data_IF_640452466669
#
_entry.id   IF_640452466669
#
_cell.length_a   1.000
_cell.length_b   1.000
_cell.length_c   1.000
_cell.angle_alpha   90.00
_cell.angle_beta   90.00
_cell.angle_gamma   90.00
#
_symmetry.space_group_name_H-M   'P 1'
#
loop_
_entity.id
_entity.type
_entity.pdbx_description
1 polymer ?
#
# COMPACT_ATOMS: atom_id res chain seq x y z
N UNK A 1 -13.76 37.48 21.69
CA UNK A 1 -13.88 36.37 22.26
C UNK A 1 -12.94 35.57 21.91
N UNK A 2 -11.80 35.15 22.96
CA UNK A 2 -10.53 34.43 22.79
C UNK A 2 -11.48 32.70 21.78
N UNK A 3 -10.54 32.72 21.06
CA UNK A 3 -10.75 30.78 20.25
C UNK A 3 -9.88 30.13 21.21
N UNK A 4 -9.82 30.12 22.54
CA UNK A 4 -8.74 29.25 23.15
C UNK A 4 -9.21 27.98 24.06
N UNK A 5 -10.44 27.55 23.82
CA UNK A 5 -11.32 26.84 24.23
C UNK A 5 -11.61 25.39 23.28
N UNK A 6 -10.89 25.02 22.42
CA UNK A 6 -10.90 23.94 22.11
C UNK A 6 -9.71 22.94 22.55
N UNK A 7 -10.25 22.47 23.77
CA UNK A 7 -11.05 21.03 24.11
C UNK A 7 -10.51 19.67 23.25
N UNK A 8 -9.56 19.17 24.40
CA UNK A 8 -8.78 18.03 23.73
C UNK A 8 -9.69 17.37 22.65
N UNK A 9 -8.86 17.64 21.71
CA UNK A 9 -9.15 17.12 20.33
C UNK A 9 -9.47 15.07 20.78
N UNK A 10 -10.36 14.89 20.62
CA UNK A 10 -10.62 13.42 20.57
C UNK A 10 -10.21 12.35 19.50
N UNK A 11 -9.50 11.22 19.71
CA UNK A 11 -8.63 10.70 18.69
C UNK A 11 -9.59 10.79 17.62
N UNK A 12 -9.48 10.50 16.10
CA UNK A 12 -10.08 10.25 15.75
C UNK A 12 -10.38 8.80 15.22
N UNK A 13 -12.30 8.02 14.70
CA UNK A 13 -12.05 6.77 14.47
C UNK A 13 -10.63 6.68 13.45
N UNK A 14 -10.00 5.39 14.10
CA UNK A 14 -9.57 4.53 12.77
C UNK A 14 -9.97 3.92 11.53
N UNK A 15 -11.27 3.87 11.70
CA UNK A 15 -12.30 3.49 10.55
C UNK A 15 -12.09 5.15 9.38
N UNK A 16 -13.01 6.47 9.94
CA UNK A 16 -12.47 7.27 9.10
C UNK A 16 -11.20 7.82 8.75
N UNK A 17 -10.43 7.38 9.71
CA UNK A 17 -8.89 7.85 9.02
C UNK A 17 -8.72 6.97 7.79
N UNK A 18 -8.83 5.74 7.95
CA UNK A 18 -8.38 4.41 6.83
C UNK A 18 -9.52 5.08 5.34
N UNK A 19 -10.59 5.40 5.78
CA UNK A 19 -11.37 5.78 4.51
C UNK A 19 -10.73 7.16 4.28
N UNK A 20 -10.44 7.81 4.78
CA UNK A 20 -10.02 9.32 4.58
C UNK A 20 -8.72 8.74 3.85
N UNK A 21 -7.60 8.12 4.31
CA UNK A 21 -6.77 7.40 3.71
C UNK A 21 -6.81 7.27 2.05
N UNK A 22 -7.97 6.73 2.04
CA UNK A 22 -7.87 6.15 0.45
C UNK A 22 -8.05 7.07 -0.24
N UNK A 23 -9.39 8.07 0.56
CA UNK A 23 -9.85 9.10 -0.73
C UNK A 23 -8.76 10.30 -0.96
N UNK A 24 -7.70 10.03 0.08
CA UNK A 24 -7.02 11.51 -0.16
C UNK A 24 -5.66 10.81 -1.34
N UNK A 25 -5.26 9.66 -0.89
CA UNK A 25 -4.73 9.13 -1.88
C UNK A 25 -4.50 9.03 -3.03
N UNK A 26 -6.00 9.06 -3.40
CA UNK A 26 -6.05 9.57 -5.16
C UNK A 26 -6.44 10.54 -5.28
N UNK A 27 -6.79 11.26 -4.32
CA UNK A 27 -6.90 13.03 -4.46
C UNK A 27 -5.62 13.49 -5.05
N UNK A 28 -4.77 12.94 -4.43
CA UNK A 28 -3.40 13.30 -3.97
C UNK A 28 -3.01 13.73 -6.00
N UNK A 29 -2.45 14.87 -6.14
CA UNK A 29 -2.18 14.86 -7.74
C UNK A 29 -0.98 16.12 -7.53
N UNK A 30 0.35 15.49 -8.80
CA UNK A 30 0.38 14.71 -9.36
C UNK A 30 0.68 13.39 -8.93
N UNK A 31 0.04 11.91 -9.41
CA UNK A 31 1.09 10.45 -8.94
C UNK A 31 1.38 10.08 -10.41
N UNK A 32 2.57 10.45 -10.99
CA UNK A 32 3.14 9.52 -12.08
C UNK A 32 2.36 8.44 -12.45
N UNK A 33 2.13 7.83 -13.44
CA UNK A 33 1.55 7.37 -14.48
C UNK A 33 0.10 6.47 -13.60
N UNK A 34 -0.63 6.97 -12.34
CA UNK A 34 -1.94 6.66 -11.55
C UNK A 34 -2.80 7.37 -11.86
N UNK A 35 -3.97 6.90 -11.72
CA UNK A 35 -5.33 7.27 -11.57
C UNK A 35 -4.99 8.88 -10.34
N UNK A 36 -5.19 9.84 -10.81
CA UNK A 36 -5.32 10.50 -9.87
C UNK A 36 -6.75 11.97 -9.99
N UNK A 37 -6.90 12.87 -9.14
CA UNK A 37 -7.92 13.94 -9.46
C UNK A 37 -7.91 14.44 -10.48
N UNK A 38 -6.48 14.32 -11.52
CA UNK A 38 -6.75 14.88 -12.86
C UNK A 38 -6.75 14.00 -13.72
N UNK A 39 -6.58 12.46 -13.90
CA UNK A 39 -6.03 11.65 -14.56
C UNK A 39 -6.85 10.28 -14.27
N UNK A 40 -7.87 10.30 -15.41
CA UNK A 40 -8.33 8.73 -15.39
C UNK A 40 -7.31 7.96 -16.05
N UNK A 41 -7.98 6.24 -16.16
CA UNK A 41 -6.87 5.08 -17.29
C UNK A 41 -8.05 5.15 -17.82
N UNK A 42 -8.21 4.20 -19.44
CA UNK A 42 -8.95 3.87 -19.85
C UNK A 42 -10.41 2.92 -19.59
N UNK A 43 -10.09 2.10 -18.48
CA UNK A 43 -10.73 1.47 -17.68
C UNK A 43 -10.80 1.75 -16.01
N UNK A 44 -10.42 2.67 -15.54
CA UNK A 44 -9.93 3.13 -14.24
C UNK A 44 -10.05 4.31 -13.96
N UNK A 45 -11.44 5.00 -13.41
CA UNK A 45 -11.52 6.22 -12.99
C UNK A 45 -11.79 6.68 -12.33
N UNK A 46 -11.29 8.22 -11.43
CA UNK A 46 -10.97 8.49 -9.86
C UNK A 46 -12.66 8.40 -9.69
N UNK A 47 -13.57 8.58 -10.09
CA UNK A 47 -15.02 8.06 -9.10
C UNK A 47 -15.25 6.50 -9.03
N UNK A 48 -14.65 5.89 -9.74
CA UNK A 48 -14.40 4.29 -9.21
C UNK A 48 -13.48 4.13 -8.07
N UNK A 49 -12.36 4.98 -7.85
CA UNK A 49 -11.94 4.81 -6.25
C UNK A 49 -12.84 5.34 -5.15
N UNK A 50 -13.70 6.17 -5.31
CA UNK A 50 -14.67 6.84 -4.77
C UNK A 50 -15.38 5.78 -4.08
N UNK A 51 -15.75 4.93 -4.95
CA UNK A 51 -16.77 4.37 -4.62
C UNK A 51 -16.20 2.62 -4.18
N UNK A 52 -14.91 2.84 -4.25
CA UNK A 52 -14.32 1.29 -3.61
C UNK A 52 -13.76 2.07 -2.35
N UNK A 53 -13.21 2.94 -1.90
CA UNK A 53 -12.90 3.59 -0.63
C UNK A 53 -14.39 3.98 0.42
N UNK A 54 -15.45 3.89 -0.18
CA UNK A 54 -16.83 3.57 0.75
C UNK A 54 -17.08 2.30 0.84
N UNK A 55 -17.08 1.50 0.01
CA UNK A 55 -17.70 0.13 -0.54
C UNK A 55 -16.42 -0.54 1.05
N UNK A 56 -15.29 -0.19 1.19
CA UNK A 56 -14.59 -0.88 1.88
C UNK A 56 -14.76 -0.72 3.13
N UNK A 57 -15.59 0.06 3.45
CA UNK A 57 -15.59 0.56 4.82
C UNK A 57 -16.43 -0.05 6.26
N UNK A 58 -17.02 -1.08 5.68
CA UNK A 58 -17.75 -2.78 6.28
C UNK A 58 -16.55 -3.41 7.15
N UNK A 59 -15.40 -3.84 5.92
CA UNK A 59 -14.23 -4.80 6.08
C UNK A 59 -13.38 -3.97 6.93
N UNK A 60 -13.43 -2.41 7.37
CA UNK A 60 -12.68 -1.48 7.94
C UNK A 60 -12.68 -1.35 9.41
N UNK A 61 -14.06 -1.35 9.46
CA UNK A 61 -14.91 -1.52 10.75
C UNK A 61 -14.81 -2.83 11.12
N UNK A 62 -14.50 -4.07 10.64
CA UNK A 62 -14.09 -5.18 10.94
C UNK A 62 -13.47 -5.59 11.91
N UNK A 63 -11.78 -4.77 11.14
CA UNK A 63 -10.63 -4.60 11.55
C UNK A 63 -10.13 -3.40 12.54
N UNK A 64 -11.31 -2.61 12.73
CA UNK A 64 -11.29 -1.74 13.98
C UNK A 64 -11.80 -2.52 15.19
N UNK A 65 -12.45 -4.01 15.12
CA UNK A 65 -13.47 -4.61 16.06
C UNK A 65 -14.35 -4.36 16.40
N UNK A 66 -14.87 -3.65 15.64
CA UNK A 66 -16.50 -3.11 15.56
C UNK A 66 -17.18 -4.39 14.56
N UNK A 67 -18.06 -5.12 15.12
CA UNK A 67 -18.50 -6.20 14.20
C UNK A 67 -19.65 -6.26 15.31
N UNK A 68 -20.95 -6.88 14.53
CA UNK A 68 -21.96 -8.14 15.37
C UNK A 68 -21.35 -8.96 16.35
N UNK A 69 -21.26 -9.00 17.42
CA UNK A 69 -21.42 -10.02 18.44
C UNK A 69 -19.91 -9.28 19.18
N UNK A 70 -19.56 -10.35 19.86
CA UNK A 70 -18.26 -10.45 21.04
C UNK A 70 -17.28 -10.51 20.58
N UNK A 71 -16.89 -11.53 19.44
CA UNK A 71 -15.69 -12.09 19.02
C UNK A 71 -15.27 -10.71 17.62
N UNK A 72 -14.41 -10.57 17.76
CA UNK A 72 -13.33 -9.52 17.26
C UNK A 72 -13.00 -10.67 15.63
N UNK A 73 -13.19 -9.75 14.83
CA UNK A 73 -13.11 -10.80 13.60
C UNK A 73 -11.57 -10.64 12.96
N UNK A 74 -11.10 -11.62 12.54
CA UNK A 74 -9.68 -11.81 11.81
C UNK A 74 -9.25 -11.13 10.56
N UNK A 75 -8.60 -10.74 11.02
CA UNK A 75 -7.42 -9.91 9.85
C UNK A 75 -7.45 -10.18 8.35
N UNK A 76 -7.83 -11.63 7.95
CA UNK A 76 -8.29 -12.22 6.88
C UNK A 76 -9.51 -11.96 6.10
N UNK A 77 -10.05 -11.50 7.50
CA UNK A 77 -11.80 -11.67 7.16
C UNK A 77 -12.43 -10.48 6.88
N UNK A 78 -11.29 -9.74 7.75
CA UNK A 78 -11.52 -8.26 7.49
C UNK A 78 -11.45 -7.39 6.44
N UNK A 79 -10.39 -8.09 5.98
CA UNK A 79 -9.76 -8.14 4.45
C UNK A 79 -10.71 -8.74 3.21
N UNK A 80 -11.31 -9.59 3.46
CA UNK A 80 -11.54 -10.17 2.44
C UNK A 80 -13.15 -9.39 2.08
N UNK A 81 -13.75 -9.11 3.90
CA UNK A 81 -15.13 -8.23 3.32
C UNK A 81 -14.80 -6.84 3.03
N UNK A 82 -13.51 -6.15 3.34
CA UNK A 82 -13.29 -4.92 2.58
C UNK A 82 -12.91 -5.04 1.08
N UNK A 83 -12.35 -5.54 1.05
CA UNK A 83 -11.99 -6.29 -1.21
C UNK A 83 -13.47 -6.32 -1.34
N UNK A 84 -14.25 -7.45 -0.72
CA UNK A 84 -15.20 -7.40 -1.30
C UNK A 84 -16.56 -6.13 -1.44
N UNK A 85 -16.57 -5.88 -0.82
CA UNK A 85 -17.46 -4.37 -0.52
C UNK A 85 -16.85 -3.21 -1.66
N UNK A 86 -15.43 -3.17 -1.54
CA UNK A 86 -14.86 -2.46 -2.53
C UNK A 86 -15.29 -3.02 -3.76
N UNK A 87 -15.20 -3.64 -4.41
CA UNK A 87 -15.68 -4.43 -5.53
C UNK A 87 -16.89 -4.70 -6.07
N UNK A 88 -17.97 -4.62 -5.06
CA UNK A 88 -19.23 -4.49 -5.44
C UNK A 88 -19.53 -3.51 -5.87
N UNK A 89 -19.52 -2.65 -5.04
CA UNK A 89 -19.17 -0.67 -5.27
C UNK A 89 -18.53 -0.24 -6.37
N UNK A 90 -17.29 -0.80 -6.71
CA UNK A 90 -16.32 -0.05 -7.74
C UNK A 90 -16.46 -0.50 -9.26
N UNK A 91 -16.99 -2.08 -9.03
CA UNK A 91 -17.16 -2.62 -10.05
C UNK A 91 -15.97 -3.66 -10.85
N UNK A 92 -14.98 -3.04 -10.15
CA UNK A 92 -13.15 -3.30 -10.45
C UNK A 92 -12.79 -3.42 -9.70
N UNK A 93 -11.23 -3.73 -9.31
CA UNK A 93 -10.30 -3.57 -8.41
C UNK A 93 -9.95 -2.03 -8.91
N UNK A 94 -10.14 -1.26 -7.59
CA UNK A 94 -8.97 0.13 -7.36
C UNK A 94 -8.34 0.20 -6.67
N UNK A 95 -8.10 -0.48 -5.08
CA UNK A 95 -7.16 0.11 -3.81
C UNK A 95 -7.13 -1.93 -3.13
N UNK A 96 -7.01 -2.67 -3.98
CA UNK A 96 -6.94 -4.15 -3.24
C UNK A 96 -5.45 -4.06 -2.38
N UNK A 97 -4.72 -3.26 -2.80
CA UNK A 97 -2.68 -3.43 -1.94
C UNK A 97 -3.12 -2.12 -0.87
N UNK A 98 -3.62 -1.87 -1.47
CA UNK A 98 -4.08 -0.36 -0.54
C UNK A 98 -4.97 -1.41 1.28
N UNK A 99 -5.46 -1.82 0.82
CA UNK A 99 -6.22 -2.35 1.91
C UNK A 99 -6.16 -3.71 2.60
N UNK A 100 -4.93 -4.15 2.00
CA UNK A 100 -3.87 -4.93 2.08
C UNK A 100 -2.90 -4.60 3.21
N UNK A 101 -2.53 -3.41 3.15
CA UNK A 101 -1.64 -2.40 3.79
C UNK A 101 -2.34 -1.82 5.11
N UNK A 102 -3.94 -1.34 4.67
CA UNK A 102 -4.76 -0.40 6.12
C UNK A 102 -5.14 -1.70 6.75
N UNK A 103 -5.31 -2.73 6.52
CA UNK A 103 -6.33 -3.70 7.39
C UNK A 103 -5.38 -3.83 8.87
N UNK A 104 -4.15 -4.44 8.63
CA UNK A 104 -3.19 -4.36 9.98
C UNK A 104 -2.81 -3.42 10.29
N UNK A 105 -3.15 -1.98 10.21
CA UNK A 105 -2.59 -1.16 10.41
C UNK A 105 -3.74 -0.59 11.69
N UNK A 106 -5.07 -0.73 10.59
CA UNK A 106 -6.24 -0.25 11.80
C UNK A 106 -6.37 -0.93 13.21
N UNK A 107 -6.42 -2.39 12.34
CA UNK A 107 -5.97 -3.19 13.92
C UNK A 107 -5.38 -2.78 14.99
N UNK A 108 -4.42 -2.65 14.56
CA UNK A 108 -2.97 -2.30 15.11
C UNK A 108 -3.50 -0.63 16.10
N UNK A 109 -4.43 -0.01 15.68
CA UNK A 109 -4.32 1.62 15.82
C UNK A 109 -6.25 1.10 16.73
N UNK A 110 -6.80 0.32 16.64
CA UNK A 110 -7.87 -0.06 17.28
C UNK A 110 -7.41 -0.53 18.61
N UNK A 111 -6.67 -1.10 19.04
CA UNK A 111 -6.02 -1.96 19.85
C UNK A 111 -5.30 -0.95 21.23
N UNK A 112 -6.35 -0.92 22.37
CA UNK A 112 -5.87 0.27 23.06
C UNK A 112 -4.75 0.22 23.86
N UNK A 113 -4.27 -1.13 23.96
CA UNK A 113 -3.11 -1.59 24.51
C UNK A 113 -2.02 -1.29 23.84
N UNK A 114 -2.07 -0.78 22.78
CA UNK A 114 -1.04 -1.16 20.96
C UNK A 114 -0.84 0.44 20.95
N UNK A 115 0.71 0.68 20.88
CA UNK A 115 1.01 1.53 19.64
C UNK A 115 0.98 1.73 18.66
N UNK A 116 0.67 2.38 18.04
CA UNK A 116 0.91 1.83 16.30
C UNK A 116 2.00 2.57 16.07
N UNK A 117 3.20 1.62 16.10
CA UNK A 117 4.38 1.66 15.42
C UNK A 117 5.16 0.57 14.72
N UNK A 118 6.22 -0.14 13.96
CA UNK A 118 6.26 -0.64 13.58
C UNK A 118 6.34 -1.95 14.41
N UNK A 119 6.87 -2.07 15.69
CA UNK A 119 7.12 -2.99 16.12
C UNK A 119 4.63 -3.48 16.48
N UNK A 120 4.17 -2.77 16.97
CA UNK A 120 3.13 -3.39 16.93
C UNK A 120 2.07 -3.85 16.08
N UNK A 121 2.23 -3.38 14.95
CA UNK A 121 1.84 -3.75 13.51
C UNK A 121 2.43 -5.21 12.98
N UNK A 122 3.60 -5.35 13.41
CA UNK A 122 4.38 -6.81 13.06
C UNK A 122 3.86 -7.26 14.17
N UNK A 123 3.52 -7.63 15.43
CA UNK A 123 2.85 -8.25 16.42
C UNK A 123 1.69 -9.02 15.77
N UNK A 124 0.52 -7.88 15.31
CA UNK A 124 -0.82 -8.01 14.60
C UNK A 124 -0.54 -8.86 13.11
N UNK A 125 0.75 -8.55 12.67
CA UNK A 125 0.74 -9.94 11.15
C UNK A 125 1.19 -11.25 12.02
N UNK A 126 2.12 -11.33 12.94
CA UNK A 126 2.87 -12.23 12.88
C UNK A 126 1.55 -13.36 14.34
N UNK A 127 0.40 -12.27 14.55
CA UNK A 127 -0.96 -12.97 15.11
C UNK A 127 -1.80 -14.26 14.21
N UNK A 128 -1.35 -13.44 12.63
CA UNK A 128 -2.47 -14.21 11.90
C UNK A 128 -2.45 -15.45 11.84
N UNK A 129 -3.17 -16.37 11.42
CA UNK A 129 -3.94 -17.71 11.09
C UNK A 129 -3.72 -18.28 9.64
N UNK A 130 -3.86 -19.84 9.64
CA UNK A 130 -4.21 -20.15 8.23
C UNK A 130 -5.52 -19.52 8.06
N UNK A 131 -6.71 -19.75 9.10
CA UNK A 131 -7.99 -18.95 8.57
C UNK A 131 -7.58 -17.57 7.67
N UNK A 132 -6.58 -16.65 8.51
CA UNK A 132 -6.43 -15.35 7.85
C UNK A 132 -5.94 -15.76 6.23
N UNK A 133 -4.93 -16.61 6.07
CA UNK A 133 -4.51 -16.75 5.14
C UNK A 133 -5.65 -17.30 3.78
N UNK A 134 -6.68 -18.17 4.27
CA UNK A 134 -7.70 -18.88 3.72
C UNK A 134 -8.25 -17.29 3.06
N UNK A 135 -9.04 -16.71 3.57
CA UNK A 135 -10.18 -15.47 3.39
C UNK A 135 -9.20 -14.50 2.51
N UNK A 136 -7.86 -14.68 2.93
CA UNK A 136 -6.80 -13.14 1.87
C UNK A 136 -7.11 -14.29 0.35
N UNK A 137 -6.77 -15.34 -0.11
CA UNK A 137 -6.91 -16.30 -1.03
C UNK A 137 -8.24 -16.08 -1.62
N UNK A 138 -9.14 -16.27 -0.99
CA UNK A 138 -10.75 -15.88 -1.12
C UNK A 138 -11.32 -14.54 -1.61
N UNK A 139 -10.28 -13.46 -1.17
CA UNK A 139 -9.99 -12.05 -1.57
C UNK A 139 -9.99 -11.65 -3.42
N UNK A 140 -8.77 -12.85 -3.52
CA UNK A 140 -8.61 -12.89 -4.99
C UNK A 140 -9.94 -13.44 -6.13
N UNK A 141 -10.97 -13.89 -5.44
CA UNK A 141 -11.81 -14.34 -6.62
C UNK A 141 -12.99 -13.08 -7.29
N UNK A 142 -12.74 -12.40 -6.29
CA UNK A 142 -13.75 -10.79 -6.49
C UNK A 142 -13.23 -9.72 -7.47
N UNK A 143 -11.96 -9.73 -7.66
CA UNK A 143 -10.86 -8.86 -8.12
C UNK A 143 -9.77 -9.33 -8.72
N UNK A 144 -9.43 -8.48 -10.19
CA UNK A 144 -8.15 -8.92 -10.79
C UNK A 144 -6.81 -8.06 -10.53
N UNK A 145 -5.88 -9.08 -9.59
CA UNK A 145 -4.84 -8.55 -8.83
C UNK A 145 -3.33 -9.10 -10.53
N UNK A 146 -2.53 -8.20 -10.63
CA UNK A 146 -1.79 -8.09 -11.33
C UNK A 146 -0.43 -8.83 -10.27
N UNK A 147 0.12 -10.43 -10.48
CA UNK A 147 0.66 -10.77 -9.40
C UNK A 147 1.64 -11.34 -10.64
N UNK A 148 2.90 -11.52 -10.27
CA UNK A 148 4.02 -12.59 -10.27
C UNK A 148 3.33 -14.16 -10.55
N UNK A 149 4.08 -15.29 -11.40
CA UNK A 149 4.47 -16.29 -10.68
C UNK A 149 5.09 -16.59 -9.65
N UNK A 150 4.44 -17.58 -8.97
CA UNK A 150 4.26 -18.05 -7.76
C UNK A 150 6.42 -18.55 -7.32
N UNK A 151 7.41 -18.72 -6.31
CA UNK A 151 8.50 -19.33 -6.70
C UNK A 151 8.55 -20.83 -6.74
N UNK A 152 9.16 -21.12 -7.54
CA UNK A 152 9.73 -22.86 -7.56
C UNK A 152 9.24 -23.89 -6.51
N UNK A 153 8.02 -24.58 -6.87
CA UNK A 153 7.43 -25.36 -5.99
C UNK A 153 6.24 -24.90 -4.57
N UNK A 154 5.69 -24.06 -4.93
CA UNK A 154 4.35 -23.17 -4.70
C UNK A 154 3.74 -22.88 -6.01
N UNK A 155 3.10 -23.84 -6.99
CA UNK A 155 2.07 -23.54 -7.59
C UNK A 155 0.98 -24.14 -6.83
N UNK A 156 0.51 -24.54 -6.04
CA UNK A 156 -0.62 -25.15 -5.23
C UNK A 156 -1.11 -23.81 -4.63
N UNK A 157 0.11 -22.75 -3.79
CA UNK A 157 -0.10 -21.64 -3.17
C UNK A 157 -0.09 -20.31 -4.29
N UNK A 158 -0.63 -20.43 -5.27
CA UNK A 158 -0.64 -19.74 -6.21
C UNK A 158 -2.00 -18.98 -6.12
N UNK A 159 -1.69 -17.39 -5.42
CA UNK A 159 -3.16 -16.61 -5.50
C UNK A 159 -4.36 -16.51 -6.49
N UNK A 160 -4.02 -16.70 -7.47
CA UNK A 160 -4.91 -16.92 -8.93
C UNK A 160 -5.52 -17.83 -8.31
N UNK A 161 -5.71 -18.95 -7.54
CA UNK A 161 -6.68 -20.59 -7.51
C UNK A 161 -7.40 -19.84 -6.66
N UNK A 162 -7.74 -18.86 -5.79
CA UNK A 162 -8.54 -18.19 -4.98
C UNK A 162 -8.93 -19.02 -4.01
N UNK A 163 -9.81 -19.91 -3.47
CA UNK A 163 -10.44 -20.67 -2.62
C UNK A 163 -9.85 -21.83 -2.59
N UNK A 164 -9.84 -22.28 -4.27
CA UNK A 164 -9.19 -23.56 -4.50
C UNK A 164 -7.67 -23.71 -4.06
N UNK A 165 -6.60 -22.90 -3.15
CA UNK A 165 -5.97 -23.16 -2.46
C UNK A 165 -5.87 -23.73 -1.42
N UNK A 166 -6.99 -23.53 -0.21
CA UNK A 166 -6.96 -23.99 0.91
C UNK A 166 -6.64 -25.13 1.22
N UNK A 167 -6.81 -26.46 0.86
CA UNK A 167 -6.30 -27.52 0.71
C UNK A 167 -4.88 -27.42 0.80
N UNK A 168 -3.94 -26.88 0.33
CA UNK A 168 -2.98 -26.60 -0.20
C UNK A 168 -1.75 -25.70 1.63
N UNK A 169 -2.70 -24.44 1.26
CA UNK A 169 -2.38 -23.28 2.76
C UNK A 169 -2.54 -24.18 4.05
N UNK A 170 -4.18 -24.83 4.23
CA UNK A 170 -3.86 -25.96 5.33
C UNK A 170 -3.07 -26.75 5.70
N UNK A 171 -2.67 -27.85 4.54
CA UNK A 171 -2.23 -28.79 4.50
C UNK A 171 -0.39 -28.47 4.65
N UNK A 172 -0.36 -27.20 4.76
CA UNK A 172 1.43 -26.84 4.70
C UNK A 172 1.46 -25.68 5.89
N UNK A 173 0.26 -25.28 6.83
CA UNK A 173 -0.24 -25.03 7.89
C UNK A 173 0.38 -22.93 7.82
N UNK A 174 0.20 -22.89 6.88
CA UNK A 174 1.01 -21.42 6.18
C UNK A 174 -0.20 -20.26 7.09
N UNK A 175 0.45 -19.61 7.66
CA UNK A 175 -0.11 -18.04 7.92
C UNK A 175 -0.25 -17.28 6.71
N UNK A 176 -1.21 -16.03 7.33
CA UNK A 176 -1.01 -15.11 5.80
C UNK A 176 0.17 -14.34 5.73
N UNK A 177 1.17 -14.04 7.09
CA UNK A 177 2.51 -13.53 7.07
C UNK A 177 3.38 -14.47 6.58
N UNK A 178 3.55 -16.00 6.29
CA UNK A 178 4.13 -16.90 5.79
C UNK A 178 3.76 -16.94 4.04
N UNK A 179 2.33 -16.60 3.73
CA UNK A 179 2.28 -16.54 2.59
C UNK A 179 2.99 -15.17 1.79
N UNK A 180 2.70 -14.38 2.26
CA UNK A 180 3.24 -13.29 1.92
C UNK A 180 4.42 -13.08 1.99
N UNK A 181 5.12 -13.51 3.17
CA UNK A 181 6.63 -13.84 2.82
C UNK A 181 7.15 -14.46 2.14
N UNK A 182 6.37 -15.62 1.32
CA UNK A 182 6.77 -15.81 -0.35
C UNK A 182 7.06 -14.95 -1.27
N UNK A 183 6.86 -14.02 -1.32
CA UNK A 183 6.51 -12.92 -2.12
C UNK A 183 7.20 -11.82 -1.74
N UNK A 184 7.34 -11.86 -0.82
CA UNK A 184 8.16 -10.82 0.05
C UNK A 184 9.72 -10.90 -0.18
N UNK A 185 10.23 -11.79 0.08
CA UNK A 185 11.76 -12.47 -0.64
C UNK A 185 12.51 -11.69 -1.86
N UNK A 186 12.98 -11.05 -1.86
CA UNK A 186 14.02 -11.32 -3.36
C UNK A 186 14.95 -12.78 -3.47
N UNK A 187 14.07 -13.18 -4.64
CA UNK A 187 14.82 -14.58 -4.77
C UNK A 187 16.30 -14.99 -4.51
N UNK A 188 16.46 -15.20 -3.36
CA UNK A 188 17.50 -15.56 -2.56
C UNK A 188 18.03 -16.48 -3.09
N UNK A 189 18.62 -16.29 -4.06
CA UNK A 189 20.06 -17.41 -4.81
C UNK A 189 20.56 -16.51 -4.80
N UNK A 190 22.25 -16.68 -4.19
CA UNK A 190 23.66 -17.26 -4.35
C UNK A 190 23.59 -18.15 -5.42
N UNK A 191 22.43 -19.30 -5.88
CA UNK A 191 21.82 -20.03 -6.63
C UNK A 191 21.33 -20.05 -7.76
N UNK A 192 20.94 -18.38 -8.21
CA UNK A 192 20.48 -18.05 -9.10
C UNK A 192 21.12 -18.43 -10.53
N UNK A 193 20.55 -19.13 -11.01
CA UNK A 193 21.39 -19.50 -12.17
C UNK A 193 20.93 -19.00 -13.17
N UNK A 194 19.64 -18.23 -13.73
CA UNK A 194 19.14 -17.88 -14.31
C UNK A 194 19.22 -16.10 -14.19
N UNK A 195 19.13 -15.77 -15.45
CA UNK A 195 19.29 -13.96 -15.23
C UNK A 195 17.93 -13.64 -14.92
N UNK A 196 16.83 -14.15 -15.21
CA UNK A 196 15.45 -13.67 -14.57
C UNK A 196 15.20 -13.58 -13.26
N UNK A 197 16.05 -14.16 -12.45
CA UNK A 197 15.28 -14.56 -11.15
C UNK A 197 16.60 -13.40 -10.66
N UNK A 198 17.56 -13.43 -10.82
CA UNK A 198 18.76 -12.31 -10.65
C UNK A 198 18.37 -10.77 -10.47
N UNK A 199 17.01 -10.74 -11.37
CA UNK A 199 16.55 -9.63 -11.53
C UNK A 199 14.76 -8.95 -11.22
N UNK A 200 14.56 -9.96 -10.27
CA UNK A 200 13.09 -9.88 -10.03
C UNK A 200 13.29 -8.60 -8.88
N UNK A 201 11.79 -8.17 -9.15
CA UNK A 201 11.57 -6.62 -8.52
C UNK A 201 10.91 -7.11 -7.26
N UNK A 202 10.61 -7.36 -5.05
CA UNK A 202 10.19 -8.06 -4.74
C UNK A 202 9.00 -7.62 -4.71
N UNK A 203 8.13 -7.91 -4.16
CA UNK A 203 6.58 -7.34 -3.88
C UNK A 203 7.10 -6.46 -2.03
N UNK A 204 6.64 -4.93 -2.34
CA UNK A 204 6.95 -4.44 -1.63
C UNK A 204 5.51 -4.47 -0.62
N UNK A 205 5.12 -4.94 -1.13
CA UNK A 205 3.13 -4.17 -0.24
C UNK A 205 3.53 -5.58 0.86
N UNK A 206 4.02 -7.01 0.46
CA UNK A 206 4.13 -7.95 1.36
C UNK A 206 5.51 -8.15 1.94
N UNK A 207 6.63 -6.71 1.71
CA UNK A 207 7.64 -6.67 2.72
C UNK A 207 7.56 -5.81 3.81
N UNK A 208 6.23 -5.05 3.87
CA UNK A 208 5.60 -4.36 4.76
C UNK A 208 5.13 -5.29 5.58
N UNK A 209 4.79 -6.41 5.25
CA UNK A 209 3.85 -6.80 6.24
C UNK A 209 5.42 -8.28 7.44
N UNK A 210 6.13 -8.14 6.66
CA UNK A 210 7.47 -9.07 7.06
C UNK A 210 8.53 -8.31 8.03
N UNK A 211 8.33 -7.34 7.11
CA UNK A 211 9.32 -6.36 7.76
C UNK A 211 8.87 -4.87 9.13
N UNK A 212 7.83 -5.11 9.33
CA UNK A 212 7.03 -3.77 10.16
C UNK A 212 6.96 -2.68 9.46
N UNK A 213 6.30 -2.82 8.33
CA UNK A 213 5.70 -1.42 8.03
C UNK A 213 6.96 -0.40 7.93
N UNK A 214 8.30 -0.35 7.21
CA UNK A 214 9.06 0.44 7.23
C UNK A 214 9.38 1.69 6.19
N UNK A 215 8.49 1.28 5.13
CA UNK A 215 8.64 2.51 4.28
C UNK A 215 7.04 3.41 4.88
N UNK A 216 5.93 2.68 4.78
CA UNK A 216 4.97 2.98 5.32
C UNK A 216 5.20 4.32 6.91
N UNK A 217 5.65 4.07 7.75
CA UNK A 217 6.02 4.82 8.97
C UNK A 217 7.08 6.30 7.99
N UNK A 218 7.49 5.91 7.27
CA UNK A 218 9.01 6.87 7.06
C UNK A 218 7.86 7.79 6.26
N UNK A 219 7.51 6.80 5.03
CA UNK A 219 6.57 7.91 4.29
C UNK A 219 5.59 8.89 5.56
N UNK A 220 5.22 7.95 6.40
CA UNK A 220 3.86 9.16 7.34
C UNK A 220 4.62 10.22 7.78
N UNK A 221 6.27 10.26 8.62
CA UNK A 221 6.86 11.22 8.57
C UNK A 221 7.63 12.05 7.47
N UNK A 222 7.03 11.83 6.00
CA UNK A 222 7.48 13.08 5.36
C UNK A 222 5.99 13.72 4.92
N UNK A 223 4.99 12.93 4.90
CA UNK A 223 3.60 13.83 5.05
C UNK A 223 3.57 14.62 6.34
N UNK A 224 3.93 13.79 7.53
CA UNK A 224 3.72 14.69 8.78
C UNK A 224 4.13 16.14 8.96
N UNK A 225 5.29 16.21 8.52
CA UNK A 225 6.73 17.41 8.42
C UNK A 225 6.56 18.31 7.64
N UNK A 226 5.94 17.89 6.50
CA UNK A 226 5.66 18.54 5.32
C UNK A 226 4.63 19.76 5.50
N UNK A 227 4.15 20.65 4.78
CA UNK A 227 3.12 21.98 4.48
C UNK A 227 2.44 21.73 3.05
N UNK A 228 1.37 23.17 3.76
CA UNK A 228 0.65 22.93 2.98
C UNK A 228 -0.92 21.77 2.56
N UNK A 229 -1.49 21.59 1.24
CA UNK A 229 -2.45 20.59 1.17
C UNK A 229 -2.42 19.07 1.37
N UNK A 230 -2.68 18.42 2.62
CA UNK A 230 -2.82 16.99 2.51
C UNK A 230 -2.62 16.38 1.18
N UNK A 231 -3.33 16.44 0.44
CA UNK A 231 -3.16 16.18 -1.51
C UNK A 231 -1.39 16.43 -1.53
N UNK A 232 -1.50 17.82 -1.49
CA UNK A 232 0.15 17.86 -2.19
C UNK A 232 1.12 17.11 -1.25
N UNK A 233 1.33 17.02 -0.15
CA UNK A 233 2.37 16.27 0.69
C UNK A 233 2.09 14.87 0.43
N UNK A 234 0.90 14.46 -0.09
CA UNK A 234 0.55 12.47 -0.42
C UNK A 234 1.39 12.32 -1.97
N UNK A 235 1.13 13.60 -2.61
CA UNK A 235 1.87 13.68 -3.48
C UNK A 235 3.26 13.66 -3.89
N UNK A 236 4.03 14.49 -2.83
CA UNK A 236 5.12 14.63 -3.03
C UNK A 236 5.39 13.08 -2.12
N UNK A 237 5.18 12.28 -0.81
CA UNK A 237 5.42 11.28 -0.39
C UNK A 237 5.39 10.29 -1.62
N UNK A 238 4.26 10.13 -2.11
CA UNK A 238 4.54 9.42 -3.43
C UNK A 238 5.72 8.86 -4.27
N UNK A 239 6.27 10.63 -5.14
CA UNK A 239 7.62 10.49 -5.13
C UNK A 239 8.66 9.92 -4.51
N UNK A 240 8.47 10.42 -3.47
CA UNK A 240 9.77 10.19 -2.53
C UNK A 240 9.77 8.28 -2.55
N UNK A 241 8.75 7.66 -2.46
CA UNK A 241 8.56 6.08 -2.40
C UNK A 241 8.98 5.77 -3.79
N UNK A 242 8.36 5.93 -5.00
CA UNK A 242 9.21 5.68 -6.31
C UNK A 242 10.84 5.95 -6.55
N UNK A 243 11.39 7.27 -5.80
CA UNK A 243 12.59 7.09 -5.65
C UNK A 243 13.30 6.78 -5.23
N UNK A 244 12.64 5.93 -3.76
CA UNK A 244 13.31 4.56 -3.15
C UNK A 244 13.50 3.43 -3.81
N UNK A 245 12.91 2.95 -4.64
CA UNK A 245 12.64 1.70 -4.95
C UNK A 245 11.96 1.52 -6.07
N UNK A 246 12.31 0.26 -6.64
CA UNK A 246 11.21 -0.59 -7.80
C UNK A 246 9.59 -0.60 -7.64
N UNK A 247 8.62 0.34 -8.55
CA UNK A 247 7.49 -0.64 -7.84
C UNK A 247 6.88 -2.00 -8.32
N UNK A 248 6.65 -2.62 -7.90
CA UNK A 248 5.89 -4.18 -7.98
C UNK A 248 4.84 -4.28 -9.15
N UNK A 249 4.00 -3.39 -9.02
CA UNK A 249 2.92 -3.47 -10.27
C UNK A 249 3.95 -3.53 -11.68
N UNK A 250 4.95 -2.08 -11.46
CA UNK A 250 5.37 -1.75 -12.74
C UNK A 250 5.76 -2.87 -13.08
N UNK A 251 7.07 -3.80 -12.09
CA UNK A 251 7.53 -5.04 -12.45
C UNK A 251 7.43 -6.09 -13.06
N UNK A 252 5.99 -6.29 -12.31
CA UNK A 252 4.96 -7.39 -13.17
C UNK A 252 4.71 -7.03 -13.85
N UNK A 253 4.21 -5.86 -14.51
CA UNK A 253 3.36 -5.64 -15.70
C UNK A 253 3.98 -5.46 -16.76
N UNK A 254 5.46 -4.96 -17.03
CA UNK A 254 6.24 -4.39 -17.90
C UNK A 254 7.52 -4.97 -17.82
N UNK A 255 8.24 -4.90 -16.58
CA UNK A 255 9.39 -5.73 -16.24
C UNK A 255 10.47 -4.74 -15.62
N UNK A 256 11.03 -5.23 -14.70
CA UNK A 256 11.93 -4.95 -13.74
C UNK A 256 12.90 -3.45 -14.20
N UNK A 257 13.23 -3.71 -16.00
CA UNK A 257 14.25 -2.68 -16.25
C UNK A 257 13.39 -1.47 -16.34
N UNK A 258 12.24 -1.35 -16.51
CA UNK A 258 11.08 -0.44 -16.60
C UNK A 258 10.59 -0.17 -15.10
N UNK A 259 10.62 -0.45 -13.96
CA UNK A 259 10.25 -0.06 -12.48
C UNK A 259 11.35 0.38 -12.33
N UNK A 260 12.53 0.04 -13.25
CA UNK A 260 13.42 0.87 -12.26
C UNK A 260 13.77 2.29 -13.17
N UNK A 261 13.92 2.39 -14.24
CA UNK A 261 13.87 3.64 -15.01
C UNK A 261 12.97 4.39 -14.54
N UNK A 262 11.65 4.14 -14.11
CA UNK A 262 10.04 5.01 -13.21
C UNK A 262 10.81 5.66 -12.44
N UNK A 263 11.83 4.83 -11.04
CA UNK A 263 12.33 5.05 -9.76
C UNK A 263 13.38 6.25 -10.22
N UNK A 264 14.38 6.04 -11.46
CA UNK A 264 15.13 6.87 -11.63
C UNK A 264 14.85 7.67 -12.00
N UNK A 265 13.82 8.33 -12.87
CA UNK A 265 13.66 9.40 -13.00
C UNK A 265 12.97 9.91 -12.30
N UNK A 266 12.35 9.69 -11.09
CA UNK A 266 11.57 10.09 -9.82
C UNK A 266 12.10 10.61 -8.89
N UNK A 267 13.64 9.36 -8.97
CA UNK A 267 15.00 10.65 -7.82
C UNK A 267 15.32 11.38 -8.69
N UNK A 268 15.64 11.72 -10.29
CA UNK A 268 16.31 12.91 -10.84
C UNK A 268 15.01 13.86 -10.34
N UNK A 269 14.21 13.92 -10.70
CA UNK A 269 13.13 14.96 -10.20
C UNK A 269 13.04 15.30 -8.85
N UNK A 270 13.97 14.44 -7.44
CA UNK A 270 13.50 15.10 -6.57
C UNK A 270 15.53 15.62 -6.44
N UNK A 271 15.81 15.21 -7.09
CA UNK A 271 17.76 16.04 -7.24
C UNK A 271 18.42 14.90 -6.49
N UNK A 272 17.96 13.50 -6.38
CA UNK A 272 18.86 12.46 -5.11
C UNK A 272 19.28 11.61 -6.50
N UNK A 273 20.80 11.36 -5.98
CA UNK A 273 21.10 10.25 -6.77
C UNK A 273 21.37 9.07 -6.95
N UNK A 274 20.99 7.94 -7.50
CA UNK A 274 20.56 6.57 -7.48
C UNK A 274 22.16 5.84 -6.97
N UNK A 275 22.14 4.96 -5.84
CA UNK A 275 23.02 4.18 -5.07
C UNK A 275 23.44 2.81 -6.33
N UNK A 276 22.46 2.65 -7.34
CA UNK A 276 22.36 1.33 -7.81
C UNK A 276 21.42 0.96 -8.34
N UNK A 277 20.92 -0.42 -9.21
CA UNK A 277 19.80 -0.99 -9.75
C UNK A 277 18.53 -1.29 -8.48
N UNK A 278 19.02 -0.78 -7.34
CA UNK A 278 17.95 -1.01 -6.11
C UNK A 278 17.23 0.39 -5.68
N UNK A 279 17.56 1.24 -6.87
CA UNK A 279 16.82 2.65 -6.31
C UNK A 279 18.48 3.59 -5.59
N UNK A 280 17.68 4.83 -4.71
CA UNK A 280 18.20 5.13 -3.64
C UNK A 280 19.20 4.48 -2.46
N UNK A 281 18.90 3.40 -2.24
CA UNK A 281 19.31 3.05 -1.28
C UNK A 281 18.37 2.65 -0.18
N UNK A 282 16.75 2.50 -0.64
CA UNK A 282 15.89 2.37 0.67
C UNK A 282 15.36 4.65 0.92
N UNK A 283 14.15 3.74 1.71
CA UNK A 283 13.09 4.91 2.25
C UNK A 283 14.16 6.08 3.03
N UNK A 284 14.99 5.10 3.91
CA UNK A 284 16.06 5.77 5.08
C UNK A 284 17.04 6.74 3.97
N UNK A 285 17.49 6.93 3.09
CA UNK A 285 17.99 7.10 1.69
C UNK A 285 17.74 8.45 1.20
N UNK A 286 16.59 8.80 1.36
CA UNK A 286 15.59 9.83 0.64
C UNK A 286 15.36 10.86 2.22
N UNK A 287 16.18 12.01 1.58
CA UNK A 287 16.03 12.77 2.33
C UNK A 287 14.89 13.89 2.85
N UNK A 288 14.02 14.18 3.80
CA UNK A 288 12.58 14.31 3.86
C UNK A 288 12.68 15.85 3.09
N UNK A 289 14.04 16.79 3.13
CA UNK A 289 13.71 18.17 2.64
C UNK A 289 13.86 17.73 0.66
N UNK A 290 14.46 16.55 -0.12
CA UNK A 290 14.28 16.23 -1.26
C UNK A 290 12.63 15.80 -1.10
N UNK A 291 11.87 15.26 -0.57
CA UNK A 291 10.61 15.13 -1.09
C UNK A 291 9.64 16.22 -0.37
N UNK A 292 10.02 17.12 0.10
CA UNK A 292 9.10 18.28 0.69
C UNK A 292 9.73 19.34 -0.74
N UNK A 293 10.65 19.56 -0.59
CA UNK A 293 11.28 20.55 -2.26
C UNK A 293 10.63 19.84 -3.65
N UNK A 294 10.16 18.96 -3.40
CA UNK A 294 9.77 17.88 -5.06
C UNK A 294 8.87 18.81 -5.91
N UNK A 295 9.00 19.41 -6.95
CA UNK A 295 8.20 20.29 -8.31
C UNK A 295 6.94 19.50 -8.26
N UNK A 296 6.15 19.74 -7.84
CA UNK A 296 4.56 19.18 -8.62
C UNK A 296 4.41 19.41 -10.09
N UNK A 297 4.65 20.54 -10.45
CA UNK A 297 5.02 20.76 -11.77
C UNK A 297 5.44 20.05 -12.82
N UNK A 298 6.71 20.09 -12.44
CA UNK A 298 7.83 18.82 -13.19
C UNK A 298 6.76 17.81 -13.21
N UNK A 299 6.38 17.19 -11.82
CA UNK A 299 6.09 15.88 -11.37
C UNK A 299 4.45 15.87 -12.33
N UNK A 300 3.90 16.74 -12.88
CA UNK A 300 2.93 16.63 -13.66
C UNK A 300 3.24 16.62 -15.37
N UNK A 301 4.53 16.84 -15.78
CA UNK A 301 4.97 16.41 -16.71
C UNK A 301 5.60 14.70 -16.83
N UNK A 302 6.19 14.25 -15.71
CA UNK A 302 6.18 12.81 -15.59
C UNK A 302 4.86 11.85 -15.53
N UNK A 303 4.16 12.73 -15.05
CA UNK A 303 3.03 11.86 -14.85
C UNK A 303 2.62 11.62 -16.12
N UNK A 304 2.23 12.45 -17.11
CA UNK A 304 1.75 12.52 -18.65
C UNK A 304 2.61 11.14 -19.62
N UNK A 305 4.15 11.62 -19.69
CA UNK A 305 4.46 10.67 -19.79
C UNK A 305 4.62 9.26 -19.26
N UNK A 306 4.50 8.96 -17.98
CA UNK A 306 4.36 7.87 -17.58
C UNK A 306 2.51 6.82 -17.92
N UNK A 307 2.09 7.66 -18.03
CA UNK A 307 0.61 7.32 -19.25
C UNK A 307 0.85 6.89 -20.61
N UNK A 308 1.42 7.35 -21.07
CA UNK A 308 1.84 7.48 -22.21
C UNK A 308 2.64 6.22 -22.93
N UNK A 309 3.17 6.00 -21.44
CA UNK A 309 4.52 4.89 -21.46
C UNK A 309 3.42 3.56 -21.42
N UNK A 310 2.24 3.82 -20.61
CA UNK A 310 1.85 2.73 -19.75
C UNK A 310 2.52 2.62 -18.25
N UNK A 311 3.29 3.29 -17.51
CA UNK A 311 3.55 2.74 -16.76
C UNK A 311 2.15 3.59 -15.21
N UNK A 312 2.38 2.36 -14.62
CA UNK A 312 1.34 3.01 -13.62
C UNK A 312 2.39 2.17 -12.06
N UNK A 313 2.63 2.97 -11.47
CA UNK A 313 2.72 2.71 -9.58
C UNK A 313 1.88 2.65 -8.98
N UNK A 314 1.34 1.39 -8.94
CA UNK A 314 0.31 1.15 -8.33
C UNK A 314 0.60 0.50 -6.83
N UNK A 315 2.09 -0.42 -6.46
CA UNK A 315 2.22 -0.15 -5.20
C UNK A 315 2.77 0.60 -4.57
N UNK A 316 3.44 1.74 -4.95
CA UNK A 316 3.92 3.15 -4.47
C UNK A 316 2.66 3.55 -4.15
N UNK A 317 1.67 3.57 -4.65
CA UNK A 317 -0.23 4.56 -4.12
C UNK A 317 -0.45 3.94 -2.89
N UNK A 318 -0.36 2.07 -2.87
CA UNK A 318 -0.57 1.70 -1.92
C UNK A 318 0.29 2.33 -0.41
N UNK A 319 1.53 2.01 -0.63
CA UNK A 319 2.32 2.33 0.53
C UNK A 319 2.27 4.30 1.11
N UNK A 320 2.00 4.92 -0.26
CA UNK A 320 1.40 6.30 0.38
C UNK A 320 0.18 5.92 0.84
N UNK A 321 -1.13 5.25 0.29
CA UNK A 321 -2.11 5.12 1.37
C UNK A 321 -2.13 4.82 3.12
N UNK A 322 -0.88 3.68 2.89
CA UNK A 322 -0.88 3.22 4.09
C UNK A 322 -0.12 4.70 5.23
N UNK A 323 0.96 5.36 4.47
CA UNK A 323 1.12 6.31 5.52
C UNK A 323 0.50 7.64 5.17
N UNK A 324 -0.68 7.87 4.55
CA UNK A 324 -1.63 8.78 4.62
C UNK A 324 -2.43 8.02 5.86
N UNK A 325 -2.84 6.96 6.39
CA UNK A 325 -3.05 6.50 7.33
C UNK A 325 -2.65 6.87 8.30
N UNK A 326 -1.04 6.66 8.63
CA UNK A 326 -0.45 6.43 9.83
C UNK A 326 0.30 8.45 10.03
N UNK A 327 0.29 8.77 9.02
CA UNK A 327 0.01 10.39 9.24
C UNK A 327 -1.32 11.39 10.15
N UNK A 328 -2.23 10.65 9.48
CA UNK A 328 -3.69 11.39 9.95
C UNK A 328 -3.92 10.89 11.46
N UNK A 329 -3.72 9.51 11.60
CA UNK A 329 -3.33 8.71 13.18
C UNK A 329 -2.77 9.55 14.12
N UNK A 330 -1.60 10.56 13.78
CA UNK A 330 -0.64 11.09 14.19
C UNK A 330 -0.87 12.69 14.29
N UNK A 331 -1.98 12.96 13.67
CA UNK A 331 -2.46 14.46 13.67
C UNK A 331 -2.44 15.09 11.98
N UNK A 332 -1.61 14.59 11.37
CA UNK A 332 -2.01 15.41 10.32
C UNK A 332 -3.46 15.91 9.93
N UNK A 333 -3.80 16.84 9.05
CA UNK A 333 -5.32 17.85 8.98
C UNK A 333 -5.09 17.50 7.52
N UNK A 334 -6.66 17.61 7.05
CA UNK A 334 -7.03 17.98 5.69
C UNK A 334 -7.20 19.46 5.29
N UNK A 335 -7.40 20.20 6.52
CA UNK A 335 -8.07 21.74 6.88
C UNK A 335 -6.51 22.16 6.09
N UNK A 336 -6.24 23.35 5.41
CA UNK A 336 -4.60 24.09 5.53
C UNK A 336 -3.85 24.77 6.46
#
# INVERSE_FOLDING_TARGET
MSRDARGGRRPTDPVDDATLALLVEVAGTPKPGNVDRRRDLDDLRFESFLGGAVGAREGLELAAGEGPGDEVASVGGAFERAVSGMAERARTNTQFGCLLLLVPLVRAAADSDRELSPAGVDAVCRATTVDDAVAFYRAFEVVDVAVDDPPPGADDLDVRRGGDAEPAVREREMTLRDVLALSAAPSDSAEATDSAEANRVPDRNAAEWTEGFPRTFRAAEWILTDEGPLADRAARAFLGLLAAGPDTLVASTQGAETAREASARAAALLGVESAGPDGIGGVDAVPAEAVHGADLAAAEVLAEAFVDEGINPGTTADLTCAALFVALRRGAEVAP
#
